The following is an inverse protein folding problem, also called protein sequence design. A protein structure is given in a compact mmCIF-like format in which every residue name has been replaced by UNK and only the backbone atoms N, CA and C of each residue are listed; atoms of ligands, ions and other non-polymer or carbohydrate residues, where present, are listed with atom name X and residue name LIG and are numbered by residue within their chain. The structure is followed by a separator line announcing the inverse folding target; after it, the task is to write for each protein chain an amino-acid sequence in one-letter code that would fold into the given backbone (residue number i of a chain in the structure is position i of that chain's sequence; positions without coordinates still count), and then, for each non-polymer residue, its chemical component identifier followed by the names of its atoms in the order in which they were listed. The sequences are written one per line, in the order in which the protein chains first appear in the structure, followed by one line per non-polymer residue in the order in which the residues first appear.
data_IF_025094738992
#
_entry.id   IF_025094738992
#
_cell.length_a   1.000
_cell.length_b   1.000
_cell.length_c   1.000
_cell.angle_alpha   90.00
_cell.angle_beta   90.00
_cell.angle_gamma   90.00
#
_symmetry.space_group_name_H-M   'P 1'
#
loop_
_entity.id
_entity.type
_entity.pdbx_description
1 polymer ?
#
# COMPACT_ATOMS: atom_id res chain seq x y z
N UNK A 1 -30.76 -36.57 23.95
CA UNK A 1 -29.41 -36.37 23.35
C UNK A 1 -29.21 -36.47 21.94
N UNK A 2 -29.41 -35.17 21.11
CA UNK A 2 -29.23 -33.39 21.18
C UNK A 2 -29.91 -33.61 19.90
N UNK A 3 -30.49 -32.28 20.26
CA UNK A 3 -31.37 -31.06 19.40
C UNK A 3 -29.83 -30.44 18.51
N UNK A 4 -30.72 -30.83 16.80
CA UNK A 4 -30.88 -29.76 16.24
C UNK A 4 -30.09 -28.26 16.18
N UNK A 5 -29.76 -27.61 15.08
CA UNK A 5 -29.99 -26.51 14.53
C UNK A 5 -28.32 -26.50 13.31
N UNK A 6 -29.34 -26.29 12.07
CA UNK A 6 -28.03 -26.30 10.57
C UNK A 6 -28.74 -24.58 10.79
N UNK A 7 -27.48 -23.86 10.74
CA UNK A 7 -27.62 -22.32 10.29
C UNK A 7 -27.52 -22.03 8.93
N UNK A 8 -28.20 -21.86 8.19
CA UNK A 8 -27.90 -21.38 6.77
C UNK A 8 -27.58 -20.08 7.07
N UNK A 9 -26.60 -20.00 5.37
CA UNK A 9 -26.28 -18.11 5.15
C UNK A 9 -26.05 -18.78 3.83
N UNK A 10 -27.18 -18.57 3.40
CA UNK A 10 -27.08 -17.77 1.76
C UNK A 10 -26.26 -16.53 2.08
N UNK A 11 -26.06 -16.31 0.59
CA UNK A 11 -25.25 -14.89 0.32
C UNK A 11 -25.50 -14.98 -1.22
N UNK A 12 -26.29 -14.39 -1.51
CA UNK A 12 -26.22 -14.38 -3.18
C UNK A 12 -25.73 -13.14 -3.55
N UNK A 13 -24.88 -13.21 -4.20
CA UNK A 13 -24.20 -12.20 -4.93
C UNK A 13 -24.25 -12.63 -6.82
N UNK A 14 -25.05 -11.96 -7.60
CA UNK A 14 -25.50 -12.19 -9.25
C UNK A 14 -24.11 -11.64 -9.23
N UNK A 15 -24.04 -13.18 -10.39
CA UNK A 15 -22.44 -13.52 -11.20
C UNK A 15 -23.23 -12.50 -12.53
N UNK A 16 -22.96 -11.25 -12.65
CA UNK A 16 -22.73 -10.80 -13.85
C UNK A 16 -21.81 -11.65 -14.82
N UNK A 17 -22.34 -12.19 -16.07
CA UNK A 17 -21.50 -12.94 -16.71
C UNK A 17 -20.19 -11.57 -17.57
N UNK A 18 -19.24 -12.00 -17.03
CA UNK A 18 -17.96 -11.39 -18.09
C UNK A 18 -17.18 -12.88 -19.30
N UNK A 19 -18.07 -13.00 -19.95
CA UNK A 19 -17.48 -13.64 -21.20
C UNK A 19 -16.16 -12.96 -21.63
N UNK A 20 -14.91 -13.39 -21.41
CA UNK A 20 -13.97 -12.74 -22.02
C UNK A 20 -12.79 -14.04 -22.26
N UNK A 21 -12.81 -14.57 -22.96
CA UNK A 21 -11.88 -15.61 -24.06
C UNK A 21 -10.81 -14.59 -24.23
N UNK A 22 -9.16 -15.42 -23.65
CA UNK A 22 -8.43 -14.18 -24.45
C UNK A 22 -6.95 -14.70 -23.62
N UNK A 23 -6.08 -15.36 -24.13
CA UNK A 23 -4.57 -15.24 -23.34
C UNK A 23 -3.89 -14.15 -23.69
N UNK A 24 -3.65 -13.17 -22.90
CA UNK A 24 -3.17 -12.40 -22.65
C UNK A 24 -1.81 -12.94 -22.73
N UNK A 25 -0.85 -12.75 -24.15
CA UNK A 25 0.13 -13.09 -24.41
C UNK A 25 1.33 -11.91 -23.69
N UNK A 26 1.75 -12.39 -21.98
CA UNK A 26 2.90 -11.33 -21.21
C UNK A 26 3.75 -11.09 -22.24
N UNK A 27 4.12 -9.86 -22.53
CA UNK A 27 5.17 -9.12 -22.81
C UNK A 27 6.25 -9.55 -22.58
N UNK A 28 7.46 -10.09 -22.92
CA UNK A 28 8.51 -10.32 -22.00
C UNK A 28 9.26 -9.03 -21.36
N UNK A 29 8.98 -9.30 -19.87
CA UNK A 29 9.97 -8.11 -19.46
C UNK A 29 11.01 -9.38 -18.28
N UNK A 30 12.40 -8.54 -18.64
CA UNK A 30 13.40 -9.52 -17.76
C UNK A 30 12.99 -9.36 -16.13
N UNK A 31 12.73 -7.89 -15.78
CA UNK A 31 12.22 -8.11 -14.09
C UNK A 31 11.29 -9.27 -14.01
N UNK A 32 10.35 -8.54 -14.55
CA UNK A 32 9.04 -9.88 -14.03
C UNK A 32 9.15 -10.83 -14.59
N UNK A 33 9.87 -11.74 -15.18
CA UNK A 33 11.18 -12.91 -15.01
C UNK A 33 11.36 -12.96 -14.04
N UNK A 34 12.88 -12.60 -13.81
CA UNK A 34 13.38 -12.56 -11.99
C UNK A 34 12.19 -12.29 -11.30
N UNK A 35 11.46 -11.78 -11.11
CA UNK A 35 10.81 -11.66 -10.23
C UNK A 35 9.71 -13.31 -9.96
N UNK A 36 9.54 -13.89 -10.99
CA UNK A 36 8.64 -15.18 -11.41
C UNK A 36 9.70 -16.07 -10.56
N UNK A 37 10.85 -16.45 -10.96
CA UNK A 37 11.53 -17.00 -10.65
C UNK A 37 11.96 -16.73 -8.98
N UNK A 38 12.07 -15.99 -8.38
CA UNK A 38 12.35 -15.66 -7.38
C UNK A 38 11.14 -16.09 -6.28
N UNK A 39 9.91 -15.84 -6.47
CA UNK A 39 8.83 -15.77 -5.81
C UNK A 39 8.37 -16.92 -6.13
N UNK A 40 8.64 -17.50 -7.00
CA UNK A 40 8.36 -19.31 -7.20
C UNK A 40 9.05 -20.20 -6.29
N UNK A 41 10.17 -19.77 -6.37
CA UNK A 41 11.20 -20.79 -5.40
C UNK A 41 11.13 -20.53 -4.11
N UNK A 42 10.87 -19.67 -3.21
CA UNK A 42 10.90 -19.11 -1.76
C UNK A 42 9.24 -19.41 -1.46
N UNK A 43 8.08 -19.29 -2.46
CA UNK A 43 6.82 -19.87 -1.74
C UNK A 43 6.75 -21.30 -2.33
N UNK A 44 7.36 -21.96 -2.80
CA UNK A 44 7.78 -23.29 -2.78
C UNK A 44 8.47 -24.13 -1.64
N UNK A 45 9.61 -23.32 -2.02
CA UNK A 45 10.29 -23.74 -0.35
C UNK A 45 9.46 -23.54 1.43
N UNK A 46 8.53 -22.43 1.00
CA UNK A 46 7.97 -22.24 2.51
C UNK A 46 6.59 -23.36 2.37
N UNK A 47 5.66 -23.45 1.68
CA UNK A 47 5.09 -24.68 1.25
C UNK A 47 5.39 -25.97 1.66
N UNK A 48 6.77 -26.29 0.69
CA UNK A 48 7.59 -27.49 1.28
C UNK A 48 7.79 -27.42 2.69
N UNK A 49 8.38 -26.87 3.25
CA UNK A 49 8.86 -26.38 4.60
C UNK A 49 6.98 -27.30 5.43
N UNK A 50 5.96 -26.18 5.12
CA UNK A 50 4.74 -26.08 5.82
C UNK A 50 4.11 -27.76 5.72
N UNK A 51 4.21 -28.12 4.85
CA UNK A 51 3.71 -29.80 4.26
C UNK A 51 4.33 -30.56 4.73
N UNK A 52 5.94 -30.43 4.86
CA UNK A 52 6.90 -31.40 6.04
C UNK A 52 6.39 -31.01 7.38
N UNK A 53 6.32 -30.60 8.09
CA UNK A 53 5.47 -29.85 9.26
C UNK A 53 4.30 -30.90 9.82
N UNK A 54 3.44 -30.50 8.57
CA UNK A 54 1.83 -30.93 8.94
C UNK A 54 1.95 -32.65 8.83
N UNK A 55 3.04 -33.29 7.83
CA UNK A 55 3.23 -34.76 7.77
C UNK A 55 3.65 -35.36 9.42
N UNK A 56 4.90 -34.20 10.03
CA UNK A 56 5.32 -34.47 11.02
C UNK A 56 3.90 -34.51 12.30
N UNK A 57 2.78 -33.90 12.13
CA UNK A 57 1.70 -34.18 13.16
C UNK A 57 0.59 -35.05 13.13
N UNK A 58 0.81 -35.71 12.00
CA UNK A 58 0.11 -36.62 11.01
C UNK A 58 -0.52 -36.58 10.18
N UNK A 59 -0.85 -35.46 9.95
CA UNK A 59 -1.64 -35.06 8.60
C UNK A 59 -1.01 -35.03 7.51
N UNK A 60 -0.43 -35.91 6.65
CA UNK A 60 0.59 -35.91 5.85
C UNK A 60 -0.85 -35.63 4.00
N UNK A 61 -0.09 -34.53 3.32
CA UNK A 61 -0.44 -35.07 2.01
C UNK A 61 0.11 -35.12 1.61
N UNK A 62 -0.59 -35.44 0.16
CA UNK A 62 -0.18 -36.40 -1.02
C UNK A 62 0.42 -34.66 -2.13
N UNK A 63 1.91 -34.71 -2.07
CA UNK A 63 2.40 -33.78 -2.62
C UNK A 63 2.33 -33.82 -4.11
N UNK A 64 1.99 -34.81 -4.55
CA UNK A 64 1.89 -35.18 -6.11
C UNK A 64 0.38 -34.74 -6.15
N UNK A 65 -0.43 -34.84 -5.63
CA UNK A 65 -1.56 -34.69 -5.86
C UNK A 65 -2.27 -33.13 -5.47
N UNK A 66 -1.55 -32.48 -4.67
CA UNK A 66 -1.24 -31.06 -4.34
C UNK A 66 -0.70 -30.46 -5.68
N UNK A 67 0.44 -30.59 -6.33
CA UNK A 67 0.84 -29.91 -7.22
C UNK A 67 0.09 -30.45 -8.29
N UNK A 68 -0.44 -31.14 -8.28
CA UNK A 68 -1.48 -31.08 -9.83
C UNK A 68 -2.47 -30.29 -9.44
N UNK A 69 -3.12 -30.40 -8.38
CA UNK A 69 -4.50 -29.16 -8.11
C UNK A 69 -4.00 -28.06 -8.09
N UNK A 70 -2.48 -27.63 -7.22
CA UNK A 70 -2.23 -26.13 -7.77
C UNK A 70 -1.89 -25.73 -9.24
N UNK A 71 -1.38 -26.84 -9.67
CA UNK A 71 -1.01 -26.40 -11.24
C UNK A 71 -2.31 -26.23 -12.12
N UNK A 72 -3.56 -26.79 -11.84
CA UNK A 72 -4.77 -27.03 -12.14
C UNK A 72 -5.20 -25.69 -11.67
N UNK A 73 -5.32 -25.36 -10.41
CA UNK A 73 -5.90 -23.94 -9.92
C UNK A 73 -5.12 -22.33 -10.36
N UNK A 74 -4.42 -22.37 -10.98
CA UNK A 74 -3.14 -21.55 -11.67
C UNK A 74 -4.03 -21.46 -12.84
N UNK A 75 -4.60 -22.18 -13.54
CA UNK A 75 -4.37 -22.56 -14.97
C UNK A 75 -6.19 -22.66 -15.44
N UNK A 76 -6.59 -23.41 -14.27
CA UNK A 76 -8.00 -23.41 -14.82
C UNK A 76 -9.36 -22.78 -13.13
N UNK A 77 -10.62 -22.94 -14.00
CA UNK A 77 -11.79 -22.93 -12.31
C UNK A 77 -12.20 -24.48 -12.02
N UNK A 78 -12.21 -23.96 -10.63
CA UNK A 78 -12.37 -25.53 -9.74
C UNK A 78 -13.45 -26.24 -9.98
N UNK A 79 -13.40 -27.51 -10.16
CA UNK A 79 -14.49 -29.12 -9.99
C UNK A 79 -14.30 -30.21 -9.63
N UNK A 80 -13.78 -30.93 -8.90
CA UNK A 80 -13.23 -31.75 -8.57
C UNK A 80 -13.08 -32.27 -7.03
N UNK A 81 -13.56 -33.83 -6.26
CA UNK A 81 -13.94 -33.88 -5.03
C UNK A 81 -12.42 -34.60 -4.33
N UNK A 82 -11.52 -33.96 -4.08
CA UNK A 82 -10.35 -34.82 -3.76
C UNK A 82 -9.51 -33.60 -2.59
N UNK A 83 -9.25 -33.68 -1.60
CA UNK A 83 -8.70 -33.08 -0.56
C UNK A 83 -7.52 -32.10 -0.66
N UNK A 84 -6.24 -32.98 -1.29
CA UNK A 84 -5.27 -32.23 -1.71
C UNK A 84 -5.22 -31.18 -2.75
N UNK A 85 -6.00 -31.76 -3.81
CA UNK A 85 -6.19 -31.58 -5.00
C UNK A 85 -6.43 -30.13 -4.71
N UNK A 86 -7.85 -29.58 -3.80
CA UNK A 86 -8.60 -29.18 -3.52
C UNK A 86 -7.59 -28.07 -2.90
N UNK A 87 -7.19 -28.23 -2.02
CA UNK A 87 -6.04 -27.63 -1.04
C UNK A 87 -4.88 -26.74 -2.55
N UNK A 88 -4.32 -27.28 -3.15
CA UNK A 88 -3.73 -27.15 -4.21
C UNK A 88 -4.24 -25.85 -5.39
N UNK A 89 -5.60 -26.64 -5.63
CA UNK A 89 -6.31 -26.09 -6.52
C UNK A 89 -6.77 -24.31 -5.79
N UNK A 90 -7.50 -23.93 -4.48
CA UNK A 90 -7.67 -22.93 -3.62
C UNK A 90 -6.26 -21.96 -3.54
N UNK A 91 -5.32 -22.51 -3.38
CA UNK A 91 -4.04 -22.26 -3.22
C UNK A 91 -3.55 -21.28 -4.72
N UNK A 92 -3.35 -22.42 -5.49
CA UNK A 92 -3.06 -22.00 -7.15
C UNK A 92 -3.73 -20.94 -7.49
N UNK A 93 -5.68 -20.88 -7.34
CA UNK A 93 -6.29 -19.79 -7.98
C UNK A 93 -6.06 -18.53 -7.14
N UNK A 94 -6.29 -18.59 -5.50
CA UNK A 94 -5.65 -17.20 -4.99
C UNK A 94 -4.28 -16.45 -5.82
N UNK A 95 -3.03 -17.52 -5.86
CA UNK A 95 -1.80 -16.82 -6.37
C UNK A 95 -1.77 -16.86 -7.55
N UNK A 96 -2.76 -17.50 -8.31
CA UNK A 96 -2.62 -17.16 -9.89
C UNK A 96 -2.97 -15.85 -10.14
N UNK A 97 -4.21 -15.48 -9.24
CA UNK A 97 -5.21 -14.59 -9.68
C UNK A 97 -3.84 -13.12 -9.36
N UNK A 98 -3.09 -13.20 -8.68
CA UNK A 98 -2.42 -12.02 -7.88
C UNK A 98 -0.95 -11.85 -8.90
N UNK A 99 -0.51 -13.27 -9.75
CA UNK A 99 0.22 -13.44 -10.35
C UNK A 99 -0.31 -12.67 -12.19
N UNK A 100 -1.21 -12.93 -12.05
CA UNK A 100 -2.17 -12.41 -13.54
C UNK A 100 -2.05 -10.57 -12.96
N UNK A 101 -2.55 -10.07 -11.99
CA UNK A 101 -2.35 -8.74 -11.55
C UNK A 101 -1.41 -8.05 -11.45
N UNK A 102 -0.13 -8.53 -10.89
CA UNK A 102 1.57 -8.20 -11.25
C UNK A 102 1.55 -8.36 -12.49
N UNK A 103 1.63 -9.01 -13.61
CA UNK A 103 1.95 -9.75 -14.79
C UNK A 103 3.18 -10.42 -14.82
N UNK A 104 3.29 -11.21 -13.88
CA UNK A 104 4.09 -12.40 -14.03
C UNK A 104 4.28 -13.37 -14.66
N UNK A 105 5.38 -13.56 -15.13
CA UNK A 105 5.17 -15.22 -15.84
C UNK A 105 4.62 -16.45 -15.12
N UNK A 106 3.22 -16.98 -15.51
CA UNK A 106 2.83 -18.02 -14.52
C UNK A 106 3.63 -19.31 -14.80
N UNK A 107 4.14 -19.66 -16.41
CA UNK A 107 4.92 -20.79 -16.32
C UNK A 107 6.13 -20.69 -15.82
N UNK A 108 7.05 -19.51 -15.87
CA UNK A 108 7.89 -19.37 -15.48
C UNK A 108 7.91 -19.32 -13.70
N UNK A 109 7.43 -18.98 -12.95
CA UNK A 109 6.62 -19.41 -12.15
C UNK A 109 6.28 -20.26 -11.08
N UNK A 110 5.36 -21.38 -12.17
CA UNK A 110 5.48 -23.07 -11.40
C UNK A 110 6.25 -23.55 -11.73
N UNK A 111 7.34 -23.26 -12.66
CA UNK A 111 8.36 -24.07 -12.54
C UNK A 111 9.28 -23.66 -11.58
N UNK A 112 9.95 -22.85 -10.98
CA UNK A 112 10.58 -22.58 -9.97
C UNK A 112 9.71 -22.91 -8.85
N UNK A 113 8.37 -22.96 -8.47
CA UNK A 113 7.25 -22.85 -7.52
C UNK A 113 7.76 -24.78 -7.71
N UNK A 114 7.58 -25.39 -8.18
CA UNK A 114 7.50 -26.67 -8.23
C UNK A 114 9.24 -27.30 -7.96
N UNK A 115 10.29 -26.70 -8.45
CA UNK A 115 12.05 -26.78 -8.06
C UNK A 115 11.92 -26.69 -6.49
N UNK A 116 11.27 -25.37 -5.76
CA UNK A 116 11.38 -24.81 -4.33
C UNK A 116 10.64 -25.92 -3.43
N UNK A 117 9.55 -26.43 -3.97
CA UNK A 117 9.04 -27.55 -3.27
C UNK A 117 9.12 -28.86 -3.20
N UNK A 118 9.78 -29.18 -4.37
CA UNK A 118 10.86 -30.44 -4.14
C UNK A 118 12.36 -30.26 -3.69
N UNK A 119 12.37 -29.50 -3.16
CA UNK A 119 13.61 -28.89 -2.60
C UNK A 119 14.83 -28.75 -3.73
N UNK A 120 14.52 -29.31 -5.09
CA UNK A 120 15.46 -29.03 -5.95
C UNK A 120 16.17 -27.71 -6.10
N UNK A 121 17.63 -27.89 -6.03
CA UNK A 121 18.52 -26.66 -5.64
C UNK A 121 19.18 -26.73 -7.09
N UNK A 122 19.24 -27.33 -7.95
CA UNK A 122 19.98 -27.76 -9.23
C UNK A 122 19.44 -26.16 -10.53
N UNK A 123 17.93 -25.94 -10.11
CA UNK A 123 17.54 -25.30 -11.20
C UNK A 123 17.32 -23.83 -11.01
N UNK A 124 18.07 -23.44 -9.73
CA UNK A 124 18.42 -22.11 -9.32
C UNK A 124 19.59 -21.83 -9.02
N UNK A 125 20.18 -20.61 -9.42
CA UNK A 125 21.49 -19.97 -9.56
C UNK A 125 21.92 -19.16 -8.07
N UNK A 126 20.89 -19.19 -7.70
CA UNK A 126 20.35 -18.31 -5.92
C UNK A 126 20.40 -19.22 -4.79
N UNK A 127 21.43 -18.65 -4.08
CA UNK A 127 21.26 -19.16 -2.61
C UNK A 127 19.97 -18.86 -1.95
N UNK A 128 19.59 -19.14 -1.05
CA UNK A 128 18.24 -18.37 -0.63
C UNK A 128 18.22 -17.04 0.25
N UNK A 129 19.57 -16.90 0.27
CA UNK A 129 19.71 -15.34 0.91
C UNK A 129 19.47 -14.58 -0.01
N UNK A 130 19.90 -15.28 -1.37
CA UNK A 130 20.27 -13.94 -2.45
C UNK A 130 18.61 -13.83 -3.20
N UNK A 131 18.06 -15.17 -3.04
CA UNK A 131 16.86 -15.51 -3.58
C UNK A 131 15.90 -14.49 -2.70
N UNK A 132 15.88 -14.60 -1.38
CA UNK A 132 15.30 -13.73 -0.82
C UNK A 132 15.32 -11.91 -0.70
N UNK A 133 16.59 -12.04 -0.69
CA UNK A 133 16.72 -10.28 -0.88
C UNK A 133 16.50 -9.72 -1.96
N UNK A 134 16.74 -10.06 -3.33
CA UNK A 134 15.98 -10.02 -4.45
C UNK A 134 14.32 -9.92 -4.76
N UNK A 135 13.83 -11.31 -3.86
CA UNK A 135 12.60 -11.13 -3.91
C UNK A 135 11.74 -9.41 -2.89
N UNK A 136 12.46 -9.61 -1.45
CA UNK A 136 11.87 -8.30 -0.77
C UNK A 136 12.30 -7.07 -1.91
N UNK A 137 13.21 -6.71 -2.62
CA UNK A 137 13.78 -5.44 -3.13
C UNK A 137 12.94 -5.13 -4.54
N UNK A 138 12.39 -7.07 -5.49
CA UNK A 138 11.88 -6.89 -6.64
C UNK A 138 10.42 -6.38 -6.14
N UNK A 139 9.56 -7.03 -4.89
CA UNK A 139 8.17 -6.59 -4.83
C UNK A 139 8.14 -5.31 -4.06
N UNK A 140 9.15 -5.04 -3.45
CA UNK A 140 8.80 -3.24 -3.01
C UNK A 140 8.96 -1.96 -4.28
N UNK A 141 9.76 -2.42 -4.65
CA UNK A 141 9.78 -1.65 -6.34
C UNK A 141 8.44 -1.76 -7.21
N UNK A 142 7.68 -3.29 -6.98
CA UNK A 142 6.36 -3.69 -7.75
C UNK A 142 5.45 -3.07 -7.12
N UNK A 143 5.34 -3.24 -5.60
CA UNK A 143 4.84 -2.40 -5.01
C UNK A 143 4.20 -0.56 -5.27
N UNK A 144 5.57 -0.04 -5.18
CA UNK A 144 6.06 1.46 -5.43
C UNK A 144 5.47 1.39 -6.96
N UNK A 145 5.77 1.12 -7.91
CA UNK A 145 4.80 1.32 -9.58
C UNK A 145 3.70 1.01 -9.30
N UNK A 146 2.85 -0.11 -8.72
CA UNK A 146 1.17 -0.07 -8.52
C UNK A 146 0.99 1.09 -7.72
N UNK A 147 1.67 1.35 -6.44
CA UNK A 147 1.39 3.00 -5.92
C UNK A 147 1.21 3.90 -7.29
N UNK A 148 2.54 3.96 -7.63
CA UNK A 148 2.58 5.16 -8.74
C UNK A 148 1.47 5.55 -10.17
N UNK A 149 1.30 4.05 -10.32
CA UNK A 149 0.01 3.86 -11.11
C UNK A 149 -1.04 3.95 -10.67
N UNK A 150 -1.73 3.79 -9.65
CA UNK A 150 -2.69 4.16 -9.18
C UNK A 150 -3.23 5.14 -8.65
N UNK A 151 -1.66 6.53 -7.65
CA UNK A 151 -1.84 7.51 -7.02
C UNK A 151 -0.88 8.41 -7.67
N UNK A 152 -0.24 8.19 -8.61
CA UNK A 152 0.67 9.17 -8.94
C UNK A 152 0.01 10.39 -9.70
N UNK A 153 -0.82 10.24 -9.92
CA UNK A 153 -1.93 11.75 -10.71
C UNK A 153 -1.98 12.80 -9.47
N UNK A 154 -1.96 12.56 -8.20
CA UNK A 154 -1.91 12.82 -7.33
C UNK A 154 -0.79 14.01 -7.28
N UNK A 155 0.47 13.38 -7.52
CA UNK A 155 1.77 13.95 -8.00
C UNK A 155 1.47 15.42 -8.36
N UNK A 156 1.26 15.20 -9.65
CA UNK A 156 0.87 16.15 -10.78
C UNK A 156 -0.33 17.73 -10.56
N UNK A 157 -1.11 16.64 -9.86
CA UNK A 157 -2.37 17.47 -9.57
C UNK A 157 -2.24 18.31 -8.35
N UNK A 158 -1.47 18.15 -7.51
CA UNK A 158 -0.85 18.03 -6.39
C UNK A 158 -0.08 19.54 -6.62
N UNK A 159 1.16 19.07 -7.57
CA UNK A 159 1.91 20.43 -8.12
C UNK A 159 1.72 21.45 -8.50
N UNK A 160 0.56 21.15 -9.41
CA UNK A 160 -0.36 22.32 -10.53
C UNK A 160 -0.98 23.13 -9.48
N UNK A 161 -1.85 22.36 -8.18
CA UNK A 161 -2.16 23.07 -7.58
C UNK A 161 -1.28 24.22 -6.72
N UNK A 162 -0.03 23.24 -5.78
CA UNK A 162 1.04 24.59 -5.05
C UNK A 162 1.25 25.67 -6.26
N UNK A 163 1.40 25.53 -7.69
CA UNK A 163 1.75 26.13 -8.40
C UNK A 163 0.75 27.39 -8.78
N UNK A 164 -0.27 27.50 -8.85
CA UNK A 164 -1.60 27.81 -9.06
C UNK A 164 -1.37 29.01 -7.48
N UNK A 165 -1.53 28.57 -6.34
CA UNK A 165 -1.55 28.87 -4.89
C UNK A 165 -0.80 29.52 -5.22
N UNK A 166 0.76 29.33 -5.16
CA UNK A 166 1.61 30.35 -5.16
C UNK A 166 1.77 31.72 -5.90
N UNK A 167 0.58 31.64 -6.87
CA UNK A 167 0.51 33.10 -8.04
C UNK A 167 -0.41 33.88 -7.27
N UNK A 168 -1.10 33.38 -5.96
CA UNK A 168 -1.88 34.37 -5.80
C UNK A 168 -1.46 35.46 -4.61
N UNK A 169 -1.97 36.75 -4.63
CA UNK A 169 -1.72 37.83 -4.25
C UNK A 169 -1.50 37.56 -2.57
N UNK A 170 -0.14 37.66 -1.64
CA UNK A 170 0.33 37.57 -0.59
C UNK A 170 0.54 35.87 -0.43
N UNK A 171 0.57 35.53 -1.12
CA UNK A 171 1.50 34.33 -1.03
C UNK A 171 2.55 34.07 -0.82
N UNK A 172 3.25 33.13 0.01
CA UNK A 172 4.85 33.28 0.22
C UNK A 172 5.13 31.77 0.43
N UNK A 173 6.43 31.03 -0.60
CA UNK A 173 7.16 30.37 -0.69
C UNK A 173 8.03 30.03 0.22
N UNK A 174 8.36 28.83 0.80
CA UNK A 174 9.73 28.39 1.97
C UNK A 174 10.30 27.59 0.57
N UNK A 175 11.56 27.54 0.99
CA UNK A 175 12.53 26.73 0.06
C UNK A 175 12.78 25.58 0.06
N UNK A 176 11.89 25.03 0.86
CA UNK A 176 11.14 23.58 1.09
C UNK A 176 9.98 23.44 0.15
N UNK A 177 9.46 24.10 -0.79
CA UNK A 177 8.48 24.00 -1.46
C UNK A 177 6.81 24.40 -0.88
N UNK A 178 6.90 24.44 0.28
CA UNK A 178 5.32 24.73 0.80
C UNK A 178 5.26 26.50 0.66
N UNK A 179 3.57 26.23 0.10
CA UNK A 179 2.98 27.59 -0.37
C UNK A 179 2.24 28.32 1.37
N UNK A 180 2.32 29.58 1.39
CA UNK A 180 1.17 30.48 2.36
C UNK A 180 0.90 31.41 2.23
N UNK A 181 -0.04 31.68 3.18
CA UNK A 181 -0.80 32.81 2.95
C UNK A 181 -1.54 33.17 4.14
N UNK A 182 -1.04 34.90 5.00
CA UNK A 182 -1.21 34.97 6.07
C UNK A 182 -2.65 35.67 5.75
N UNK A 183 -3.83 34.79 6.19
CA UNK A 183 -5.55 35.07 6.49
C UNK A 183 -5.17 35.89 7.71
N UNK A 184 -4.83 36.59 8.71
CA UNK A 184 -4.90 37.26 9.78
C UNK A 184 -3.78 37.24 10.52
N UNK A 185 -3.20 38.51 10.81
CA UNK A 185 -1.75 38.44 11.56
C UNK A 185 -2.10 38.27 13.03
N UNK A 186 -0.95 37.69 13.28
CA UNK A 186 -0.75 37.13 14.87
C UNK A 186 0.30 38.07 15.22
N UNK A 187 0.20 38.27 16.71
CA UNK A 187 1.27 39.95 17.57
C UNK A 187 1.91 38.63 18.43
N UNK A 188 1.83 37.70 18.59
CA UNK A 188 2.42 37.10 19.77
C UNK A 188 3.51 36.48 19.43
N UNK A 189 4.12 35.56 20.36
CA UNK A 189 5.41 34.57 19.96
C UNK A 189 5.49 33.92 19.16
N UNK A 190 6.66 33.51 18.29
CA UNK A 190 6.81 32.14 17.13
C UNK A 190 7.03 31.38 17.80
N UNK A 191 6.54 30.16 17.61
CA UNK A 191 7.06 29.51 18.20
C UNK A 191 8.35 28.46 17.96
N UNK A 192 8.94 27.69 18.66
CA UNK A 192 10.74 27.31 18.53
C UNK A 192 9.76 25.18 18.62
N UNK A 193 11.04 24.71 17.97
CA UNK A 193 11.22 22.94 17.91
C UNK A 193 10.58 22.29 18.75
N UNK A 194 10.88 23.50 19.91
CA UNK A 194 11.24 22.64 21.76
C UNK A 194 9.40 22.59 22.38
N UNK A 195 8.73 24.08 21.67
CA UNK A 195 7.59 24.31 22.29
C UNK A 195 6.67 23.31 22.14
N UNK A 196 5.28 23.99 22.73
CA UNK A 196 4.00 22.94 22.81
C UNK A 196 3.10 24.68 22.16
N UNK A 197 2.09 23.42 21.22
CA UNK A 197 1.21 24.95 20.46
C UNK A 197 -0.32 24.24 20.89
N UNK A 198 -1.10 25.32 21.07
CA UNK A 198 -2.67 25.14 20.35
C UNK A 198 -2.80 26.05 19.72
N UNK A 199 -4.12 24.67 18.46
CA UNK A 199 -4.27 24.77 17.00
C UNK A 199 -5.32 25.03 17.26
N UNK A 200 -6.50 25.80 16.00
CA UNK A 200 -7.48 25.61 15.39
C UNK A 200 -7.43 24.98 13.86
N UNK A 201 -7.70 23.61 13.18
CA UNK A 201 -7.01 23.62 11.83
C UNK A 201 -8.03 22.93 10.99
N UNK A 202 -8.40 23.00 10.01
CA UNK A 202 -8.92 22.14 9.12
C UNK A 202 -8.39 21.85 7.84
N UNK A 203 -7.97 20.55 7.53
CA UNK A 203 -7.31 19.70 6.56
C UNK A 203 -8.08 18.98 5.64
N UNK A 204 -7.91 20.00 3.99
CA UNK A 204 -8.15 19.35 2.92
C UNK A 204 -7.44 18.59 2.28
N UNK A 205 -8.12 17.70 0.95
CA UNK A 205 -7.27 17.60 0.08
C UNK A 205 -7.42 18.31 -0.89
N UNK A 206 -6.58 18.35 -2.16
CA UNK A 206 -6.82 19.83 -3.08
C UNK A 206 -8.12 19.98 -3.75
N UNK A 207 -8.87 18.92 -3.91
CA UNK A 207 -10.45 18.91 -4.18
C UNK A 207 -11.50 19.43 -3.00
N UNK A 208 -11.05 19.68 -2.19
CA UNK A 208 -11.65 20.45 -1.35
C UNK A 208 -12.26 19.16 -0.23
N UNK A 209 -12.57 18.33 -0.19
CA UNK A 209 -12.25 17.16 0.73
C UNK A 209 -11.78 17.27 1.84
N UNK A 210 -12.58 17.26 3.35
CA UNK A 210 -12.23 17.57 4.65
C UNK A 210 -11.78 16.23 4.93
N UNK A 211 -10.23 15.86 5.09
CA UNK A 211 -9.81 14.71 5.82
C UNK A 211 -9.77 15.12 7.22
N UNK A 212 -9.92 16.19 8.01
CA UNK A 212 -9.74 16.14 9.36
C UNK A 212 -9.82 17.45 9.61
N UNK A 213 -10.16 17.84 11.14
CA UNK A 213 -10.28 19.51 11.93
C UNK A 213 -10.30 19.06 13.46
N UNK A 214 -9.66 20.33 13.92
CA UNK A 214 -9.94 20.54 15.45
C UNK A 214 -11.07 20.45 15.65
N UNK A 215 -12.19 19.95 16.59
CA UNK A 215 -13.26 20.59 17.58
C UNK A 215 -13.21 21.91 17.87
N UNK A 216 -14.53 22.62 18.76
CA UNK A 216 -14.61 23.37 19.22
C UNK A 216 -13.51 24.31 20.08
N UNK A 217 -12.83 23.15 20.86
CA UNK A 217 -11.43 23.21 21.66
C UNK A 217 -10.32 23.29 20.77
N UNK A 218 -9.13 23.91 21.02
CA UNK A 218 -8.01 23.99 20.56
C UNK A 218 -7.12 22.77 20.74
N UNK A 219 -6.56 22.30 20.03
CA UNK A 219 -6.00 20.87 19.85
C UNK A 219 -4.22 21.05 19.79
N UNK A 220 -3.48 20.50 21.36
CA UNK A 220 -2.45 20.84 21.60
C UNK A 220 -1.16 19.67 20.92
N UNK A 221 -0.22 20.13 20.51
CA UNK A 221 0.70 19.56 19.55
C UNK A 221 1.90 20.09 19.59
N UNK A 222 3.31 18.76 20.23
CA UNK A 222 4.60 19.39 20.02
C UNK A 222 5.11 19.75 18.69
N UNK A 223 5.98 20.89 18.61
CA UNK A 223 5.99 21.48 17.31
C UNK A 223 6.66 20.54 16.58
N UNK A 224 7.65 19.59 16.61
CA UNK A 224 8.19 17.96 16.32
C UNK A 224 7.24 17.28 16.24
N UNK A 225 6.42 17.04 16.34
CA UNK A 225 5.04 15.40 16.90
C UNK A 225 4.56 15.32 15.54
N UNK A 226 3.94 16.35 14.44
CA UNK A 226 3.37 16.67 13.54
C UNK A 226 4.16 16.33 12.30
N UNK A 227 3.69 16.45 10.48
CA UNK A 227 4.37 15.78 9.49
C UNK A 227 5.27 17.47 9.45
N UNK A 228 6.08 17.22 8.83
CA UNK A 228 7.27 18.21 8.40
C UNK A 228 7.28 19.51 7.87
N UNK A 229 5.99 19.41 7.08
CA UNK A 229 5.27 20.48 6.70
C UNK A 229 4.70 21.76 7.68
N UNK A 230 4.28 20.95 8.76
CA UNK A 230 3.28 21.38 10.13
C UNK A 230 4.55 22.22 10.96
N UNK A 231 5.60 21.25 10.68
CA UNK A 231 6.66 21.82 11.55
C UNK A 231 7.52 22.99 11.55
N UNK A 232 7.33 23.37 10.03
CA UNK A 232 7.96 24.36 9.47
C UNK A 232 6.99 25.29 9.20
N UNK A 233 5.59 25.31 9.38
CA UNK A 233 4.84 26.66 8.87
C UNK A 233 4.55 27.15 10.63
N UNK A 234 4.55 26.43 11.49
CA UNK A 234 4.43 26.29 12.69
C UNK A 234 5.50 27.63 13.03
N UNK A 235 6.92 27.37 13.04
CA UNK A 235 7.95 28.19 12.97
C UNK A 235 7.73 29.65 12.63
N UNK A 236 7.09 29.64 10.92
CA UNK A 236 6.82 30.89 10.65
C UNK A 236 5.69 31.65 11.03
N UNK A 237 4.77 31.19 11.76
CA UNK A 237 3.61 31.81 12.36
C UNK A 237 3.61 32.48 13.47
N UNK A 238 2.64 33.22 14.06
CA UNK A 238 2.84 34.17 15.49
C UNK A 238 1.89 33.63 16.28
N UNK A 239 1.94 33.55 17.34
CA UNK A 239 0.73 33.33 18.41
C UNK A 239 -0.57 34.97 17.33
N UNK A 240 -1.71 34.09 17.39
CA UNK A 240 -2.94 34.79 17.28
C UNK A 240 -3.40 34.54 15.74
N UNK A 241 -2.31 34.38 14.96
CA UNK A 241 -2.14 34.38 13.18
C UNK A 241 -2.77 33.22 12.83
N UNK A 242 -3.62 33.04 12.10
CA UNK A 242 -4.25 32.40 10.33
C UNK A 242 -3.79 32.38 9.85
N UNK A 243 -3.46 31.16 8.80
CA UNK A 243 -2.73 31.39 7.66
C UNK A 243 -3.20 30.26 6.59
N UNK A 244 -3.48 30.31 5.86
CA UNK A 244 -4.00 28.96 4.80
C UNK A 244 -2.41 28.63 4.01
N UNK A 245 -2.08 27.06 4.15
CA UNK A 245 -1.03 26.63 3.67
C UNK A 245 -0.96 25.58 2.79
N UNK A 246 -0.58 25.18 1.96
CA UNK A 246 -0.76 24.08 0.79
C UNK A 246 0.98 23.56 0.92
N UNK A 247 1.14 22.39 1.27
CA UNK A 247 1.82 21.40 1.79
C UNK A 247 1.85 20.22 0.92
N UNK A 248 3.50 20.33 0.45
CA UNK A 248 3.36 19.51 -0.84
C UNK A 248 3.58 17.84 -0.07
N UNK A 249 3.42 17.34 -1.25
CA UNK A 249 3.34 15.35 -0.47
C UNK A 249 5.17 15.27 0.23
N UNK A 250 6.05 15.36 0.09
CA UNK A 250 7.23 15.44 0.14
C UNK A 250 6.96 15.96 2.15
N UNK A 251 6.43 16.91 2.41
CA UNK A 251 6.56 17.19 3.65
C UNK A 251 5.26 16.87 4.14
N UNK A 252 4.60 16.14 3.74
CA UNK A 252 3.10 15.26 4.31
C UNK A 252 3.45 14.19 4.70
N UNK A 253 2.78 13.10 3.90
CA UNK A 253 2.66 11.47 4.00
C UNK A 253 3.24 10.46 3.02
N UNK A 254 3.88 11.08 1.93
CA UNK A 254 4.75 10.82 0.93
C UNK A 254 4.14 9.82 0.10
N UNK A 255 4.47 8.37 -0.40
CA UNK A 255 3.75 7.20 -0.71
C UNK A 255 3.04 6.45 0.21
N UNK A 256 3.18 6.78 1.65
CA UNK A 256 1.52 6.33 2.40
C UNK A 256 0.23 6.69 2.39
N UNK A 257 -0.32 5.60 2.30
CA UNK A 257 -1.51 6.26 2.51
C UNK A 257 -2.17 6.40 4.19
N UNK A 258 -2.93 7.19 4.99
CA UNK A 258 -2.93 7.38 6.07
C UNK A 258 -4.77 8.05 5.86
N UNK A 259 -5.82 7.04 6.71
CA UNK A 259 -6.88 7.17 6.64
C UNK A 259 -7.25 7.28 5.40
N UNK A 260 -8.22 8.55 4.81
CA UNK A 260 -8.56 9.42 3.80
C UNK A 260 -7.54 9.83 3.15
N UNK A 261 -6.79 9.71 2.90
CA UNK A 261 -5.77 10.74 2.69
C UNK A 261 -4.73 9.43 1.55
N UNK A 262 -4.71 9.84 0.49
CA UNK A 262 -4.30 8.79 -0.71
C UNK A 262 -2.85 9.20 -0.81
N UNK A 263 -2.04 8.09 -1.05
CA UNK A 263 -0.33 8.39 -1.70
C UNK A 263 -0.08 9.58 -2.51
N UNK A 264 0.75 10.06 -2.27
CA UNK A 264 1.23 11.68 -3.11
C UNK A 264 0.08 12.67 -2.70
N UNK A 265 -0.55 13.01 -1.90
CA UNK A 265 -1.32 13.82 -1.96
C UNK A 265 -0.43 14.95 -1.21
N UNK A 266 -0.88 16.31 -1.96
CA UNK A 266 -0.80 17.66 -1.66
C UNK A 266 -1.68 17.85 -0.68
N UNK A 267 -1.28 18.33 0.24
CA UNK A 267 -2.50 18.62 1.51
C UNK A 267 -2.85 20.26 1.65
N UNK A 268 -3.79 20.71 2.63
CA UNK A 268 -3.92 22.02 2.37
C UNK A 268 -4.31 22.47 3.71
N UNK A 269 -3.84 23.24 4.50
CA UNK A 269 -4.58 23.41 5.98
C UNK A 269 -4.83 25.04 5.71
N UNK A 270 -5.90 24.88 6.81
CA UNK A 270 -6.11 26.68 7.65
C UNK A 270 -6.08 25.99 8.96
N UNK A 271 -4.75 26.85 9.35
CA UNK A 271 -4.04 26.65 10.74
C UNK A 271 -4.26 28.54 11.76
N UNK A 272 -5.20 27.95 12.48
CA UNK A 272 -4.93 29.08 13.57
C UNK A 272 -4.07 28.97 15.31
N UNK A 273 -2.91 29.66 15.21
CA UNK A 273 -2.08 29.58 15.49
C UNK A 273 -2.80 30.11 17.31
N UNK A 274 -3.05 29.63 18.43
CA UNK A 274 -4.66 29.96 19.44
C UNK A 274 -3.19 30.64 20.77
N UNK A 275 -1.59 29.64 20.76
CA UNK A 275 -1.39 29.61 21.66
C UNK A 275 -0.07 29.06 22.03
N UNK A 276 1.27 29.20 22.42
CA UNK A 276 2.67 28.86 22.53
C UNK A 276 2.48 28.50 23.81
N UNK A 277 2.84 27.15 24.37
CA UNK A 277 2.98 26.75 25.24
C UNK A 277 4.55 25.89 25.47
N UNK A 278 5.08 27.08 26.42
CA UNK A 278 6.64 26.47 26.89
C UNK A 278 6.84 25.58 28.26
#
# INVERSE_FOLDING_TARGET
MKKLLYAALASATMFGAISCTGSSKTEKDPANDSLAMARGYVMGMQMGQQLMYSAMQGQAIDTALFLQGFKEGITKAADSTKFSYYAGTITGHQMGSSLVEDKIDQKLFLKYFEAGLMGDTTLTKWSMEDAMTYLNGAEQKLEEKKLETKFGKNKTEGAEYLAKFAQEEGVQKTESGIAYKVITPGTGATPTEKDRVKVHYVGTLINGEEFDKSGEEPVEFGVTQVISGWTEILQLMKEGEKVKVVIPQELAYGQRQTGNIDPFSTLVFEITLVEVVK
#
